data_IF_502236970840
#
_entry.id   IF_502236970840
#
_cell.length_a   1.000
_cell.length_b   1.000
_cell.length_c   1.000
_cell.angle_alpha   90.00
_cell.angle_beta   90.00
_cell.angle_gamma   90.00
#
_symmetry.space_group_name_H-M   'P 1'
#
loop_
_entity.id
_entity.type
_entity.pdbx_description
1 polymer ?
#
# COMPACT_ATOMS: atom_id res chain seq x y z
N UNK A 1 14.65 7.82 1.43
CA UNK A 1 13.54 6.64 1.95
C UNK A 1 11.99 6.94 1.41
N UNK A 2 11.57 5.73 1.25
CA UNK A 2 10.43 5.41 0.83
C UNK A 2 9.69 5.67 2.33
N UNK A 3 8.33 6.77 2.24
CA UNK A 3 7.85 7.20 3.89
C UNK A 3 6.59 6.22 3.55
N UNK A 4 6.19 5.47 4.46
CA UNK A 4 5.08 4.66 5.01
C UNK A 4 3.84 5.12 4.25
N UNK A 5 2.99 4.88 4.04
CA UNK A 5 2.01 4.88 3.90
C UNK A 5 0.85 4.41 5.48
N UNK A 6 -0.35 5.12 5.10
CA UNK A 6 -1.71 4.58 6.49
C UNK A 6 -2.77 5.06 5.84
N UNK A 7 -3.50 4.00 5.78
CA UNK A 7 -4.92 4.13 6.75
C UNK A 7 -5.43 5.06 7.68
N UNK A 8 -5.98 6.21 7.57
CA UNK A 8 -6.53 6.97 8.48
C UNK A 8 -8.39 5.81 8.75
N UNK A 9 -8.17 5.53 9.93
CA UNK A 9 -9.39 4.68 10.32
C UNK A 9 -10.17 4.91 11.68
N UNK A 10 -11.81 4.62 11.41
CA UNK A 10 -12.32 5.16 12.80
C UNK A 10 -12.13 3.69 13.65
N UNK A 11 -12.57 3.85 14.87
CA UNK A 11 -12.64 2.99 15.93
C UNK A 11 -13.87 1.73 15.43
N UNK A 12 -14.60 1.93 14.47
CA UNK A 12 -15.52 1.09 14.49
C UNK A 12 -14.89 0.04 13.20
N UNK A 13 -13.62 0.12 12.75
CA UNK A 13 -13.38 -0.35 11.41
C UNK A 13 -13.35 0.70 10.19
N UNK A 14 -14.15 1.38 10.04
CA UNK A 14 -14.52 2.15 8.75
C UNK A 14 -13.06 3.18 8.23
N UNK A 15 -12.51 2.96 7.11
CA UNK A 15 -11.60 3.34 6.90
C UNK A 15 -12.56 4.73 6.19
N UNK A 16 -11.44 6.02 6.59
CA UNK A 16 -12.12 7.30 6.30
C UNK A 16 -11.38 8.14 5.03
N UNK A 17 -9.76 7.53 5.27
CA UNK A 17 -9.05 8.11 4.29
C UNK A 17 -8.11 6.80 3.92
N UNK A 18 -7.67 6.55 2.72
CA UNK A 18 -7.06 5.35 2.13
C UNK A 18 -5.28 6.11 1.49
N UNK A 19 -4.29 5.53 1.93
CA UNK A 19 -3.18 5.65 1.36
C UNK A 19 -2.60 7.27 1.67
N UNK A 20 -2.46 7.98 2.37
CA UNK A 20 -1.71 8.98 2.91
C UNK A 20 -0.69 8.94 3.93
N UNK A 21 0.06 10.07 3.71
CA UNK A 21 1.07 9.72 4.62
C UNK A 21 1.09 10.22 5.88
N UNK A 22 1.79 9.95 6.82
CA UNK A 22 1.78 10.26 8.27
C UNK A 22 1.36 11.70 8.91
N UNK A 23 1.89 12.66 7.90
CA UNK A 23 1.89 14.15 8.03
C UNK A 23 0.53 14.24 7.56
N UNK A 24 -0.03 13.61 6.76
CA UNK A 24 -1.54 14.06 6.28
C UNK A 24 -2.64 13.65 7.24
N UNK A 25 -1.92 12.08 7.71
CA UNK A 25 -3.00 12.06 8.65
C UNK A 25 -3.18 12.95 9.70
N UNK A 26 -2.33 13.01 10.42
CA UNK A 26 -1.88 14.43 11.30
C UNK A 26 -2.71 15.62 10.99
N UNK A 27 -2.41 16.09 10.04
CA UNK A 27 -3.22 17.55 9.24
C UNK A 27 -5.27 16.90 9.43
N UNK A 28 -4.96 15.78 9.10
CA UNK A 28 -6.55 15.23 8.53
C UNK A 28 -7.67 15.57 9.77
N UNK A 29 -6.86 15.28 10.94
CA UNK A 29 -7.50 14.57 12.42
C UNK A 29 -6.92 15.78 13.13
N UNK A 30 -5.99 16.77 12.80
CA UNK A 30 -5.09 17.83 13.94
C UNK A 30 -4.99 17.17 15.22
N UNK A 31 -3.92 16.61 14.64
CA UNK A 31 -3.07 15.67 16.07
C UNK A 31 -2.10 16.05 15.70
N UNK A 32 -0.49 15.20 16.31
CA UNK A 32 0.64 15.34 16.64
C UNK A 32 0.95 13.92 15.66
N UNK A 33 2.30 14.24 14.75
CA UNK A 33 2.68 12.94 13.96
C UNK A 33 3.05 12.18 14.89
N UNK A 34 3.92 12.39 15.63
CA UNK A 34 4.00 11.03 17.11
C UNK A 34 2.98 10.35 17.66
N UNK A 35 1.52 10.78 17.32
CA UNK A 35 -0.12 10.30 18.19
C UNK A 35 -0.22 9.02 16.23
N UNK A 36 0.14 9.76 15.28
CA UNK A 36 0.18 8.81 14.52
C UNK A 36 1.15 7.67 13.98
N UNK A 37 2.16 7.59 14.58
CA UNK A 37 3.26 6.68 14.96
C UNK A 37 2.95 5.70 15.99
N UNK A 38 2.23 6.35 17.04
CA UNK A 38 1.57 5.48 18.20
C UNK A 38 0.56 4.53 18.08
N UNK A 39 0.03 5.23 17.68
CA UNK A 39 -1.44 4.82 16.67
C UNK A 39 -0.80 3.45 16.08
N UNK A 40 0.22 3.60 14.59
CA UNK A 40 0.53 2.52 13.86
C UNK A 40 1.20 1.49 14.41
N UNK A 41 2.15 2.00 15.40
CA UNK A 41 3.01 0.77 15.87
C UNK A 41 3.07 -0.20 16.83
N UNK A 42 2.03 0.80 17.95
CA UNK A 42 0.85 -0.06 19.15
C UNK A 42 -0.67 -0.25 18.99
N UNK A 43 -1.08 0.09 18.16
CA UNK A 43 -2.24 0.17 17.87
C UNK A 43 -3.18 1.16 19.02
N UNK A 44 -2.87 2.08 19.06
CA UNK A 44 -3.12 3.12 20.09
C UNK A 44 -4.14 3.70 19.47
N UNK A 45 -5.32 4.62 20.11
CA UNK A 45 -6.21 5.09 20.03
C UNK A 45 -5.91 7.11 19.88
N UNK A 46 -6.10 7.29 18.37
CA UNK A 46 -5.76 8.85 18.65
C UNK A 46 -7.09 9.20 18.78
N UNK A 47 -7.18 10.40 19.99
CA UNK A 47 -8.09 10.97 20.38
C UNK A 47 -9.34 10.06 20.54
N UNK A 48 -9.17 8.75 21.09
CA UNK A 48 -10.18 7.72 21.42
C UNK A 48 -11.46 7.28 20.46
N UNK A 49 -10.99 7.69 19.18
CA UNK A 49 -11.72 7.52 17.99
C UNK A 49 -10.91 7.09 16.77
N UNK A 50 -9.48 7.41 16.67
CA UNK A 50 -9.22 7.30 15.24
C UNK A 50 -7.52 6.06 15.63
N UNK A 51 -7.46 5.37 14.66
CA UNK A 51 -5.92 5.05 14.43
C UNK A 51 -5.52 5.12 13.01
N UNK A 52 -4.12 5.28 13.07
CA UNK A 52 -3.41 4.86 11.44
C UNK A 52 -3.05 3.61 11.42
N UNK A 53 -3.31 2.74 10.27
CA UNK A 53 -2.96 1.41 9.72
C UNK A 53 -2.24 1.67 8.58
N UNK A 54 -0.76 1.29 9.06
CA UNK A 54 0.42 1.13 7.78
C UNK A 54 -0.20 0.29 7.01
N UNK A 55 -0.31 0.68 5.77
CA UNK A 55 -0.59 -0.02 4.42
C UNK A 55 0.56 -0.57 3.47
N UNK A 56 1.92 0.50 3.31
CA UNK A 56 3.43 -0.42 2.95
C UNK A 56 4.22 -0.35 4.11
N UNK A 57 3.67 -1.86 4.38
CA UNK A 57 4.66 -2.82 5.00
C UNK A 57 5.93 -2.95 4.11
N UNK A 58 7.30 -2.87 4.80
CA UNK A 58 8.11 -3.18 3.44
C UNK A 58 8.36 -4.72 3.08
N UNK A 59 8.00 -5.43 2.23
CA UNK A 59 8.19 -6.42 1.74
C UNK A 59 9.51 -7.35 2.40
N UNK A 60 9.49 -8.53 2.46
CA UNK A 60 10.69 -9.16 2.89
C UNK A 60 11.09 -9.11 1.34
N UNK A 61 12.81 -8.92 1.38
CA UNK A 61 13.36 -9.13 -0.20
C UNK A 61 13.14 -10.66 -0.92
N UNK A 62 12.84 -11.82 -0.27
CA UNK A 62 12.40 -12.82 -0.66
C UNK A 62 10.90 -12.58 -1.63
N UNK A 63 9.82 -12.11 -0.59
CA UNK A 63 8.87 -11.85 -0.94
C UNK A 63 8.95 -10.86 -2.26
N UNK A 64 9.53 -10.08 -2.46
CA UNK A 64 9.44 -8.50 -3.25
C UNK A 64 10.16 -9.39 -4.53
N UNK A 65 11.35 -9.80 -4.50
CA UNK A 65 11.78 -10.97 -5.95
C UNK A 65 10.80 -11.69 -6.16
N UNK A 66 9.99 -12.63 -5.37
CA UNK A 66 9.00 -13.56 -5.95
C UNK A 66 8.04 -13.11 -6.58
N UNK A 67 7.80 -11.57 -6.24
CA UNK A 67 6.68 -10.82 -6.92
C UNK A 67 6.90 -9.97 -8.05
N UNK A 68 8.33 -9.48 -8.49
CA UNK A 68 9.05 -9.23 -9.43
C UNK A 68 9.11 -10.01 -10.62
N UNK A 69 9.33 -11.67 -10.02
CA UNK A 69 9.54 -12.60 -11.14
C UNK A 69 8.33 -13.33 -11.70
N UNK A 70 7.45 -13.03 -11.12
CA UNK A 70 5.72 -13.47 -11.25
C UNK A 70 5.28 -12.90 -12.28
N UNK A 71 5.32 -11.25 -12.18
CA UNK A 71 5.25 -10.37 -12.86
C UNK A 71 5.51 -10.44 -14.20
N UNK A 72 7.40 -10.97 -14.23
CA UNK A 72 7.89 -10.86 -15.19
C UNK A 72 7.65 -11.64 -16.02
N UNK A 73 7.32 -12.93 -15.66
CA UNK A 73 6.47 -14.16 -16.03
C UNK A 73 5.35 -14.04 -16.99
N UNK A 74 4.60 -12.87 -16.29
CA UNK A 74 3.15 -13.16 -16.56
C UNK A 74 3.45 -12.21 -18.21
N UNK A 75 3.85 -10.62 -17.68
CA UNK A 75 4.20 -10.02 -18.88
C UNK A 75 4.76 -10.94 -19.64
N UNK A 76 6.08 -11.49 -19.84
CA UNK A 76 6.76 -12.65 -21.11
C UNK A 76 5.09 -13.25 -21.74
N UNK A 77 4.46 -14.16 -20.93
CA UNK A 77 3.23 -14.74 -21.51
C UNK A 77 2.52 -13.94 -22.49
N UNK A 78 2.28 -12.76 -21.54
CA UNK A 78 0.98 -11.60 -22.41
C UNK A 78 1.76 -11.22 -24.12
N UNK A 79 3.48 -10.93 -23.41
CA UNK A 79 4.08 -10.67 -25.05
C UNK A 79 3.96 -11.87 -25.98
N UNK A 80 4.07 -13.13 -26.14
CA UNK A 80 4.46 -13.88 -26.74
C UNK A 80 2.98 -14.28 -26.88
N UNK A 81 1.85 -14.00 -26.57
CA UNK A 81 0.04 -14.37 -27.37
C UNK A 81 -0.07 -13.36 -28.18
N UNK A 82 0.48 -12.03 -27.70
CA UNK A 82 0.47 -10.78 -28.64
C UNK A 82 1.27 -10.71 -29.88
N UNK A 83 2.14 -10.97 -29.73
CA UNK A 83 3.12 -11.53 -31.00
C UNK A 83 2.90 -12.59 -31.98
N UNK A 84 2.40 -13.70 -31.33
CA UNK A 84 2.09 -14.85 -32.11
C UNK A 84 -0.05 -14.52 -32.88
N UNK A 85 -0.71 -13.33 -32.14
CA UNK A 85 -1.89 -13.15 -32.72
C UNK A 85 -1.55 -12.28 -34.03
N UNK A 86 -0.47 -11.71 -33.62
CA UNK A 86 -0.40 -10.41 -34.90
C UNK A 86 0.35 -11.28 -36.23
N UNK A 87 1.01 -12.06 -35.95
CA UNK A 87 1.28 -13.54 -37.09
C UNK A 87 0.31 -13.74 -37.90
N UNK A 88 -0.71 -14.31 -37.31
CA UNK A 88 -1.91 -14.93 -37.62
C UNK A 88 -2.59 -13.84 -38.68
N UNK A 89 -2.47 -12.68 -38.64
CA UNK A 89 -3.63 -11.58 -39.23
C UNK A 89 -2.30 -11.62 -40.65
N UNK A 90 -1.27 -11.56 -40.47
CA UNK A 90 -0.12 -11.30 -41.71
C UNK A 90 0.27 -12.67 -42.77
N UNK A 91 -0.46 -13.83 -42.39
CA UNK A 91 -0.32 -14.38 -43.55
C UNK A 91 -2.22 -15.09 -44.29
#
# INVERSE_FOLDING_TARGET
>A
MASALYNLCRKDGTVMVYSITGPEVAAAIGCKLQDVYNSACYGQLIQHTYYAEVIDRPLSRRKDITLLTEYDRVRKEFLKRHKNRRKLFVE
#
